data_IF_967921891863
#
_entry.id   IF_967921891863
#
_cell.length_a   1.000
_cell.length_b   1.000
_cell.length_c   1.000
_cell.angle_alpha   90.00
_cell.angle_beta   90.00
_cell.angle_gamma   90.00
#
_symmetry.space_group_name_H-M   'P 1'
#
loop_
_entity.id
_entity.type
_entity.pdbx_description
1 polymer ?
#
# COMPACT_ATOMS: atom_id res chain seq x y z
N UNK A 1 4.14 26.31 -8.48
CA UNK A 1 4.63 25.62 -8.60
C UNK A 1 4.25 24.57 -8.21
N UNK A 2 4.29 23.98 -8.50
CA UNK A 2 4.35 23.07 -8.74
C UNK A 2 4.00 22.49 -7.51
N UNK A 3 2.71 21.72 -6.81
CA UNK A 3 2.64 21.02 -6.39
C UNK A 3 3.58 20.06 -5.69
N UNK A 4 4.26 20.02 -4.66
CA UNK A 4 5.25 18.93 -3.92
C UNK A 4 3.81 17.79 -3.88
N UNK A 5 4.86 16.95 -4.73
CA UNK A 5 3.92 15.46 -4.49
C UNK A 5 5.01 14.86 -3.01
N UNK A 6 4.28 14.66 -2.41
CA UNK A 6 4.52 13.75 -1.01
C UNK A 6 4.64 11.92 -1.63
N UNK A 7 5.60 11.10 -1.70
CA UNK A 7 5.53 10.00 -1.89
C UNK A 7 5.69 9.46 -0.85
N UNK A 8 5.03 8.16 -1.16
CA UNK A 8 5.40 6.86 0.73
C UNK A 8 5.31 6.17 0.02
N UNK A 9 6.25 5.15 1.00
CA UNK A 9 6.81 3.77 0.77
C UNK A 9 5.80 3.05 1.51
N UNK A 10 5.30 1.99 0.84
CA UNK A 10 4.86 0.72 1.48
C UNK A 10 5.51 -0.55 1.19
N UNK A 11 5.06 -1.19 2.59
CA UNK A 11 6.00 -2.74 2.70
C UNK A 11 4.86 -3.28 3.13
N UNK A 12 5.16 -4.65 2.24
CA UNK A 12 3.87 -5.42 2.72
C UNK A 12 4.68 -6.37 3.86
N UNK A 13 4.05 -6.39 4.94
CA UNK A 13 4.20 -7.18 5.90
C UNK A 13 3.94 -8.47 6.68
N UNK A 14 2.94 -8.76 5.80
CA UNK A 14 2.10 -10.12 6.06
C UNK A 14 1.32 -10.42 4.84
N UNK A 15 1.65 -11.95 5.11
CA UNK A 15 1.05 -12.71 3.62
C UNK A 15 -0.29 -12.34 3.71
N UNK A 16 -1.26 -11.57 2.63
CA UNK A 16 -2.63 -12.07 2.23
C UNK A 16 -3.36 -13.30 2.18
N UNK A 17 -2.66 -14.22 2.89
CA UNK A 17 -3.45 -16.18 2.64
C UNK A 17 -4.25 -16.03 3.70
N UNK A 18 -5.48 -16.43 3.90
CA UNK A 18 -6.31 -16.64 4.71
C UNK A 18 -7.18 -15.21 4.66
N UNK A 19 -7.11 -14.12 4.34
CA UNK A 19 -7.57 -13.27 4.44
C UNK A 19 -8.93 -12.69 3.07
N UNK A 20 -9.22 -11.67 3.28
CA UNK A 20 -10.29 -11.84 2.06
C UNK A 20 -10.20 -11.28 0.98
N UNK A 21 -10.21 -11.97 -0.22
CA UNK A 21 -9.95 -11.86 -1.47
C UNK A 21 -9.98 -9.82 -1.90
N UNK A 22 -10.69 -9.42 -1.01
CA UNK A 22 -10.67 -7.59 -1.17
C UNK A 22 -9.60 -7.40 -0.88
N UNK A 23 -8.58 -7.83 0.03
CA UNK A 23 -7.31 -7.32 0.24
C UNK A 23 -6.21 -7.84 -0.33
N UNK A 24 -6.35 -8.88 -1.06
CA UNK A 24 -5.87 -9.49 -2.42
C UNK A 24 -5.45 -8.62 -3.33
N UNK A 25 -6.52 -7.84 -3.62
CA UNK A 25 -6.99 -7.13 -4.95
C UNK A 25 -6.88 -5.73 -4.64
N UNK A 26 -6.39 -5.35 -3.29
CA UNK A 26 -6.17 -3.88 -2.91
C UNK A 26 -4.51 -3.95 -2.96
N UNK A 27 -3.76 -4.86 -2.34
CA UNK A 27 -2.37 -4.94 -2.91
C UNK A 27 -1.60 -5.66 -3.83
N UNK A 28 -2.75 -6.14 -4.26
CA UNK A 28 -1.96 -6.14 -6.16
C UNK A 28 -2.53 -4.90 -6.89
N UNK A 29 -3.54 -3.79 -6.89
CA UNK A 29 -3.05 -2.64 -7.79
C UNK A 29 -2.53 -2.01 -6.81
N UNK A 30 -1.83 -2.24 -5.49
CA UNK A 30 -0.71 -1.20 -4.79
C UNK A 30 0.83 -1.56 -5.60
N UNK A 31 0.81 -2.83 -6.20
CA UNK A 31 2.04 -3.58 -6.68
C UNK A 31 2.67 -4.24 -5.46
N UNK A 32 2.07 -4.84 -4.68
CA UNK A 32 2.73 -5.55 -3.98
C UNK A 32 2.33 -7.10 -3.97
N UNK A 33 3.00 -8.08 -4.01
CA UNK A 33 3.24 -9.42 -4.63
C UNK A 33 3.56 -10.23 -3.22
N UNK A 34 4.71 -9.46 -2.80
CA UNK A 34 5.68 -10.71 -2.22
C UNK A 34 5.71 -9.97 -0.44
N UNK A 35 5.65 -10.74 0.25
CA UNK A 35 6.17 -10.15 1.80
C UNK A 35 7.80 -9.70 1.87
N UNK A 36 7.62 -8.26 2.38
CA UNK A 36 8.36 -7.10 2.83
C UNK A 36 8.89 -6.94 1.47
N UNK A 37 7.98 -6.92 -0.09
CA UNK A 37 8.05 -6.09 -0.83
C UNK A 37 7.62 -4.40 -0.71
N UNK A 38 8.49 -3.43 -0.88
CA UNK A 38 8.51 -2.10 -0.65
C UNK A 38 8.05 -1.86 -1.97
N UNK A 39 6.83 -0.80 -2.50
CA UNK A 39 6.95 -0.32 -3.35
C UNK A 39 6.43 1.36 -3.01
N UNK A 40 6.85 2.54 -3.60
CA UNK A 40 6.56 3.71 -4.16
C UNK A 40 5.34 4.31 -4.85
N UNK A 41 4.64 4.98 -3.66
CA UNK A 41 3.44 5.75 -4.22
C UNK A 41 3.35 7.37 -4.14
N UNK A 42 2.80 7.75 -4.62
CA UNK A 42 2.38 9.19 -4.70
C UNK A 42 0.99 9.15 -3.39
N UNK A 43 1.48 9.78 -2.84
CA UNK A 43 0.43 10.28 -1.45
C UNK A 43 -0.77 11.02 -2.20
N UNK A 44 -1.94 10.09 -2.18
CA UNK A 44 -3.72 10.63 -2.61
C UNK A 44 -4.60 9.66 -1.63
N UNK A 45 -5.42 11.18 -2.13
CA UNK A 45 -6.98 10.46 -1.07
C UNK A 45 -7.12 9.24 -1.65
N UNK A 46 -6.50 8.33 -3.31
CA UNK A 46 -7.16 7.26 -3.47
C UNK A 46 -6.32 6.33 -2.92
N UNK A 47 -5.43 6.61 -2.79
CA UNK A 47 -4.22 5.75 -2.08
C UNK A 47 -4.04 5.28 -0.57
N UNK A 48 -4.99 6.63 -0.10
CA UNK A 48 -4.96 6.71 1.14
C UNK A 48 -6.26 5.60 1.73
N UNK A 49 -6.91 5.37 1.05
CA UNK A 49 -8.45 4.78 0.79
C UNK A 49 -7.89 3.45 0.60
N UNK A 50 -6.91 2.74 0.19
CA UNK A 50 -6.38 1.74 -0.24
C UNK A 50 -5.73 0.95 0.78
N UNK A 51 -4.79 1.93 1.01
CA UNK A 51 -3.99 1.30 2.18
C UNK A 51 -4.63 1.24 3.42
N UNK A 52 -5.72 2.20 3.74
CA UNK A 52 -6.71 1.99 4.92
C UNK A 52 -7.55 0.47 4.63
N UNK A 53 -7.09 0.00 3.55
CA UNK A 53 -8.26 -1.37 3.91
C UNK A 53 -7.20 -2.48 3.85
N UNK A 54 -6.23 -2.33 3.70
CA UNK A 54 -5.01 -2.86 3.96
C UNK A 54 -3.93 -2.58 4.84
N UNK A 55 -4.04 -1.72 5.79
CA UNK A 55 -3.62 -1.30 7.07
C UNK A 55 -2.97 -2.32 8.25
N UNK A 56 -3.34 -3.08 7.89
CA UNK A 56 -2.94 -4.63 8.89
C UNK A 56 -2.39 -5.60 8.30
N UNK A 57 -1.90 -5.28 7.05
CA UNK A 57 -0.57 -6.09 6.30
C UNK A 57 0.23 -5.22 5.70
N UNK A 58 0.20 -4.04 5.44
CA UNK A 58 1.11 -3.22 5.30
C UNK A 58 1.23 -2.28 6.36
N UNK A 59 2.91 -1.95 6.00
CA UNK A 59 3.34 -0.50 6.80
C UNK A 59 3.89 0.34 5.86
N UNK A 60 3.45 1.74 6.26
CA UNK A 60 3.31 3.08 5.34
C UNK A 60 4.34 3.83 5.97
N UNK A 61 5.89 4.21 5.15
CA UNK A 61 6.42 5.21 5.43
C UNK A 61 6.86 6.64 4.86
N UNK A 62 6.27 7.35 5.70
CA UNK A 62 6.82 8.42 5.08
C UNK A 62 8.00 9.18 4.07
N UNK A 63 8.28 9.70 3.13
CA UNK A 63 9.42 10.10 3.12
C UNK A 63 9.82 11.65 3.87
#
# INVERSE_FOLDING_TARGET
MMAKEKKIKITQIKSPIGYKQKAKATLKALGLRKINQTVEHVDSPVLRGMINRVDYLVQVKEN
#
